data_IF_773316956534
#
_entry.id   IF_773316956534
#
_cell.length_a   1.000
_cell.length_b   1.000
_cell.length_c   1.000
_cell.angle_alpha   90.00
_cell.angle_beta   90.00
_cell.angle_gamma   90.00
#
_symmetry.space_group_name_H-M   'P 1'
#
loop_
_entity.id
_entity.type
_entity.pdbx_description
1 polymer ?
#
# COMPACT_ATOMS: atom_id res chain seq x y z
N UNK A 1 -2.43 20.24 -6.76
CA UNK A 1 -2.56 18.63 -6.89
C UNK A 1 -2.53 18.09 -8.08
N UNK A 2 -1.24 17.20 -8.29
CA UNK A 2 -1.53 16.35 -9.06
C UNK A 2 -2.60 15.69 -9.02
N UNK A 3 -3.47 15.40 -9.89
CA UNK A 3 -4.74 14.63 -9.67
C UNK A 3 -5.21 13.77 -11.18
N UNK A 4 -5.53 12.82 -11.21
CA UNK A 4 -5.81 11.69 -12.02
C UNK A 4 -7.45 11.60 -11.77
N UNK A 5 -8.38 13.16 -12.95
CA UNK A 5 -9.85 13.00 -12.12
C UNK A 5 -10.49 11.96 -13.53
N UNK A 6 -11.61 11.52 -12.91
CA UNK A 6 -12.92 11.65 -13.05
C UNK A 6 -12.70 10.41 -14.41
N UNK A 7 -13.43 9.07 -14.23
CA UNK A 7 -13.94 8.48 -15.42
C UNK A 7 -13.53 7.03 -15.47
N UNK A 8 -13.39 6.07 -16.30
CA UNK A 8 -12.77 4.66 -16.32
C UNK A 8 -11.76 5.54 -17.75
N UNK A 9 -10.87 6.33 -16.93
CA UNK A 9 -10.19 7.09 -17.78
C UNK A 9 -8.43 6.03 -17.28
N UNK A 10 -7.16 6.01 -18.22
CA UNK A 10 -6.31 5.82 -18.08
C UNK A 10 -5.33 6.63 -18.56
N UNK A 11 -4.93 7.12 -17.41
CA UNK A 11 -3.28 8.07 -17.33
C UNK A 11 -1.92 7.01 -17.60
N UNK A 12 -1.50 7.17 -18.47
CA UNK A 12 -0.34 6.64 -18.55
C UNK A 12 0.52 7.75 -18.99
N UNK A 13 1.73 7.16 -17.74
CA UNK A 13 2.83 8.52 -17.93
C UNK A 13 3.61 7.85 -18.53
N UNK A 14 4.12 6.94 -19.18
CA UNK A 14 4.91 7.16 -20.03
C UNK A 14 6.52 7.01 -19.30
N UNK A 15 6.97 6.31 -18.29
CA UNK A 15 7.68 6.06 -17.23
C UNK A 15 8.48 7.31 -16.91
N UNK A 16 6.93 8.35 -16.85
CA UNK A 16 7.71 9.52 -16.11
C UNK A 16 8.03 9.09 -14.69
N UNK A 17 9.30 10.25 -14.02
CA UNK A 17 9.91 10.27 -12.57
C UNK A 17 8.48 11.78 -12.01
N UNK A 18 7.69 11.08 -11.33
CA UNK A 18 7.07 12.08 -10.34
C UNK A 18 7.43 12.34 -9.19
N UNK A 19 7.34 13.44 -8.12
CA UNK A 19 7.44 12.96 -6.60
C UNK A 19 6.87 14.91 -7.08
N UNK A 20 6.95 15.07 -5.26
CA UNK A 20 6.24 16.71 -4.69
C UNK A 20 7.76 16.87 -3.68
N UNK A 21 7.25 18.07 -3.84
CA UNK A 21 8.34 19.01 -2.82
C UNK A 21 7.80 18.78 -1.32
N UNK A 22 8.22 17.67 -1.00
CA UNK A 22 7.71 16.89 0.50
C UNK A 22 9.37 17.16 1.59
N UNK A 23 9.27 18.09 2.36
CA UNK A 23 10.06 18.48 3.61
C UNK A 23 9.57 17.66 4.93
N UNK A 24 8.51 16.85 4.97
CA UNK A 24 8.34 15.81 6.40
C UNK A 24 8.97 14.96 6.43
N UNK A 25 9.36 14.70 7.35
CA UNK A 25 10.36 13.43 7.48
C UNK A 25 9.91 12.20 7.30
N UNK A 26 10.16 10.74 6.85
CA UNK A 26 9.74 9.96 6.10
C UNK A 26 9.83 8.54 7.20
N UNK A 27 10.06 8.54 8.43
CA UNK A 27 10.45 7.72 9.36
C UNK A 27 9.45 7.61 10.67
N UNK A 28 9.22 8.90 10.99
CA UNK A 28 8.26 8.80 12.09
C UNK A 28 7.21 10.06 12.24
N UNK A 29 6.58 10.41 10.86
CA UNK A 29 6.05 11.56 11.04
C UNK A 29 4.34 11.17 10.13
N UNK A 30 3.68 12.11 10.68
CA UNK A 30 1.89 12.19 10.26
C UNK A 30 2.08 13.76 9.08
N UNK A 31 1.67 13.68 7.88
CA UNK A 31 1.76 15.19 7.18
C UNK A 31 2.48 15.32 6.06
N UNK A 32 3.35 14.21 5.45
CA UNK A 32 3.71 14.35 4.39
C UNK A 32 2.59 14.76 3.22
N UNK A 33 3.41 15.12 2.34
CA UNK A 33 2.55 15.44 0.83
C UNK A 33 2.38 14.46 0.01
N UNK A 34 1.00 14.72 -0.49
CA UNK A 34 0.62 13.10 -1.46
C UNK A 34 1.33 13.74 -2.51
N UNK A 35 1.69 12.53 -3.74
CA UNK A 35 2.01 13.13 -5.02
C UNK A 35 0.87 13.35 -5.54
N UNK A 36 0.06 12.50 -5.89
CA UNK A 36 -1.34 12.36 -6.09
C UNK A 36 -2.53 11.79 -5.83
N UNK A 37 -3.54 12.29 -6.20
CA UNK A 37 -4.61 11.44 -5.62
C UNK A 37 -5.36 10.78 -7.20
N UNK A 38 -5.70 9.31 -6.79
CA UNK A 38 -6.83 9.03 -7.87
C UNK A 38 -7.95 8.73 -7.81
N UNK A 39 -8.99 9.42 -8.32
CA UNK A 39 -10.31 9.72 -8.57
C UNK A 39 -11.18 7.81 -8.50
N UNK A 40 -11.97 8.07 -8.15
CA UNK A 40 -13.02 6.55 -8.76
C UNK A 40 -12.73 5.94 -9.96
N UNK A 41 -12.99 4.96 -10.59
CA UNK A 41 -12.61 4.06 -11.62
C UNK A 41 -11.32 4.70 -12.26
N UNK A 42 -10.49 5.04 -12.22
CA UNK A 42 -9.16 5.00 -12.52
C UNK A 42 -7.75 4.28 -12.59
N UNK A 43 -7.65 4.29 -13.61
CA UNK A 43 -5.99 3.57 -13.86
C UNK A 43 -4.93 4.93 -14.09
N UNK A 44 -4.04 4.71 -13.36
CA UNK A 44 -2.17 4.80 -13.32
C UNK A 44 -1.72 4.01 -14.25
N UNK A 45 -1.03 3.82 -14.85
CA UNK A 45 0.28 3.23 -15.91
C UNK A 45 1.57 4.17 -16.07
N UNK A 46 2.45 3.35 -15.90
CA UNK A 46 4.25 3.27 -16.32
C UNK A 46 4.51 4.82 -15.53
N UNK A 47 4.44 4.89 -14.39
CA UNK A 47 4.68 5.68 -13.66
C UNK A 47 5.70 5.22 -12.67
N UNK A 48 7.07 6.09 -12.36
CA UNK A 48 8.20 6.47 -11.44
C UNK A 48 7.55 7.28 -10.38
N UNK A 49 7.48 6.76 -9.23
CA UNK A 49 7.52 7.14 -8.14
C UNK A 49 8.83 8.20 -7.51
N UNK A 50 9.31 8.89 -7.37
CA UNK A 50 10.87 9.40 -6.32
C UNK A 50 10.78 8.62 -5.75
N UNK A 51 12.02 8.70 -5.62
CA UNK A 51 12.51 7.69 -4.34
C UNK A 51 12.65 8.88 -2.49
N UNK A 52 12.55 8.17 -1.45
CA UNK A 52 12.49 9.26 -0.25
C UNK A 52 12.07 10.67 -0.20
N UNK A 53 12.13 11.70 0.92
CA UNK A 53 11.31 12.93 0.89
C UNK A 53 10.56 12.92 -0.41
N UNK A 54 11.41 13.15 -1.46
CA UNK A 54 10.34 13.78 -2.84
C UNK A 54 8.92 12.28 -3.36
N UNK A 55 9.02 11.15 -2.34
CA UNK A 55 8.10 10.23 -2.59
C UNK A 55 6.76 10.12 -1.76
N UNK A 56 6.71 11.18 -0.39
CA UNK A 56 5.71 11.79 -0.01
C UNK A 56 5.29 11.06 1.11
N UNK A 57 3.81 10.95 0.68
CA UNK A 57 2.81 10.06 1.01
C UNK A 57 1.96 9.39 -0.09
N UNK A 58 3.11 9.31 -0.92
CA UNK A 58 2.78 8.17 -2.35
C UNK A 58 1.82 8.41 -3.03
N UNK A 59 0.74 7.25 -3.60
CA UNK A 59 -0.92 7.82 -4.20
C UNK A 59 -1.71 7.52 -3.34
N UNK A 60 -2.63 8.25 -3.51
CA UNK A 60 -3.80 8.25 -2.35
C UNK A 60 -5.38 7.65 -4.00
N UNK A 61 -5.81 6.63 -3.64
CA UNK A 61 -6.95 6.07 -4.05
C UNK A 61 -8.29 6.98 -3.51
N UNK A 62 -9.28 7.32 -4.09
CA UNK A 62 -10.31 8.32 -3.76
C UNK A 62 -11.72 7.25 -3.80
N UNK A 63 -11.22 6.28 -4.57
CA UNK A 63 -12.40 5.41 -4.61
C UNK A 63 -11.48 3.80 -5.87
N UNK A 64 -12.48 3.09 -6.33
CA UNK A 64 -11.85 2.19 -7.11
C UNK A 64 -10.90 2.95 -7.87
N UNK A 65 -9.58 1.84 -7.54
CA UNK A 65 -8.40 2.71 -8.67
C UNK A 65 -7.55 1.54 -8.99
N UNK A 66 -6.86 1.31 -9.97
CA UNK A 66 -5.99 0.85 -10.60
C UNK A 66 -4.88 1.38 -11.09
N UNK A 67 -3.87 0.62 -10.19
CA UNK A 67 -1.90 0.99 -10.08
C UNK A 67 -1.31 -0.21 -10.82
N UNK A 68 -0.65 0.42 -11.57
CA UNK A 68 -0.34 -0.73 -12.94
C UNK A 68 1.13 -0.54 -13.65
N UNK A 69 1.79 -1.37 -13.51
CA UNK A 69 3.59 -0.53 -13.81
C UNK A 69 3.96 0.68 -13.36
N UNK A 70 3.34 0.65 -11.51
CA UNK A 70 4.33 1.64 -10.79
C UNK A 70 5.41 2.01 -10.30
N UNK A 71 6.39 1.95 -10.30
CA UNK A 71 7.30 1.72 -9.60
C UNK A 71 7.76 2.83 -8.38
N UNK A 72 7.89 2.17 -7.46
CA UNK A 72 8.92 3.33 -6.12
C UNK A 72 9.64 3.04 -5.70
N UNK A 73 10.45 4.04 -6.40
CA UNK A 73 12.31 3.84 -5.90
C UNK A 73 12.94 3.84 -4.62
N UNK A 74 12.25 4.31 -3.64
CA UNK A 74 12.29 4.38 -2.57
C UNK A 74 10.96 5.29 -1.81
N UNK A 75 10.22 4.50 -0.65
CA UNK A 75 8.51 4.33 -0.01
C UNK A 75 9.26 5.65 1.17
N UNK A 76 8.71 6.58 1.01
CA UNK A 76 8.82 7.74 1.90
C UNK A 76 7.92 7.40 3.30
N UNK A 77 6.85 7.66 3.15
CA UNK A 77 5.80 7.38 4.60
C UNK A 77 5.16 6.10 3.81
N UNK A 78 4.11 5.99 3.02
CA UNK A 78 3.22 4.58 2.27
C UNK A 78 3.46 5.17 1.15
N UNK A 79 3.60 3.48 0.22
CA UNK A 79 3.89 3.49 -1.55
C UNK A 79 2.27 4.05 -1.74
N UNK A 80 1.42 3.23 -1.26
CA UNK A 80 -0.24 4.13 -1.70
C UNK A 80 -1.44 3.82 -0.47
N UNK A 81 -2.56 4.52 -0.40
CA UNK A 81 -3.12 4.49 0.22
C UNK A 81 -4.73 4.12 -0.25
N UNK A 82 -5.60 3.00 0.11
CA UNK A 82 -6.87 2.81 -0.49
C UNK A 82 -7.58 3.71 1.11
N UNK A 83 -8.20 4.60 0.60
CA UNK A 83 -8.80 5.51 1.03
C UNK A 83 -10.25 6.25 1.28
N UNK A 84 -11.05 5.22 0.73
CA UNK A 84 -12.41 5.42 0.23
C UNK A 84 -13.23 3.89 0.56
N UNK A 85 -13.97 3.89 1.79
CA UNK A 85 -15.46 3.22 1.81
C UNK A 85 -15.61 1.95 0.65
N UNK A 86 -15.60 0.58 1.05
CA UNK A 86 -16.23 -0.15 0.11
C UNK A 86 -15.15 -0.09 -1.09
N UNK A 87 -14.52 0.72 -1.35
CA UNK A 87 -13.93 0.66 -3.11
C UNK A 87 -12.75 -0.15 -2.95
N UNK A 88 -12.49 -0.64 -3.92
CA UNK A 88 -11.06 -1.54 -4.66
C UNK A 88 -10.05 -0.80 -5.15
N UNK A 89 -8.67 -0.82 -4.35
CA UNK A 89 -7.66 -0.76 -5.05
C UNK A 89 -6.84 -1.95 -5.71
N UNK A 90 -6.46 -1.29 -6.84
CA UNK A 90 -5.41 -2.82 -7.34
C UNK A 90 -4.20 -2.24 -7.92
N UNK A 91 -3.03 -2.85 -7.45
CA UNK A 91 -1.73 -3.16 -7.90
C UNK A 91 -1.48 -4.38 -8.73
N UNK A 92 -1.08 -4.14 -10.02
CA UNK A 92 -0.83 -4.97 -10.67
C UNK A 92 0.84 -4.75 -11.62
N UNK A 93 1.73 -5.85 -11.19
CA UNK A 93 2.81 -5.45 -12.35
C UNK A 93 3.95 -4.36 -11.72
N UNK A 94 3.56 -3.70 -10.36
CA UNK A 94 4.49 -3.31 -9.88
C UNK A 94 5.20 -3.09 -8.47
N UNK A 95 6.05 -2.19 -8.42
CA UNK A 95 7.43 -2.51 -7.81
C UNK A 95 7.40 -1.73 -6.80
N UNK A 96 8.09 -1.60 -5.57
CA UNK A 96 7.89 -0.53 -4.28
C UNK A 96 9.14 -1.40 -3.57
N UNK A 97 10.02 -0.21 -3.20
CA UNK A 97 11.31 -0.90 -2.28
C UNK A 97 11.49 0.31 -1.05
N UNK A 98 11.77 -0.36 -0.20
CA UNK A 98 12.60 0.43 0.85
C UNK A 98 11.70 1.29 1.69
N UNK A 99 10.52 0.70 1.66
CA UNK A 99 9.29 1.54 2.86
C UNK A 99 9.85 1.24 4.08
N UNK A 100 10.05 2.02 5.32
CA UNK A 100 10.31 1.64 6.52
C UNK A 100 9.64 0.95 7.30
N UNK A 101 7.78 1.87 7.26
CA UNK A 101 6.96 1.31 8.13
C UNK A 101 6.18 0.05 7.09
N UNK A 102 5.03 0.60 6.03
CA UNK A 102 3.98 0.24 5.53
C UNK A 102 4.41 0.49 3.93
N UNK A 103 4.04 -0.59 2.97
CA UNK A 103 3.79 -0.54 1.95
C UNK A 103 2.43 0.24 1.23
N UNK A 104 1.50 -0.76 1.81
CA UNK A 104 0.08 -0.54 1.43
C UNK A 104 -1.00 -0.24 2.42
N UNK A 105 -1.52 1.24 2.80
CA UNK A 105 -1.92 1.54 3.44
C UNK A 105 -3.67 1.09 3.33
N UNK A 106 -4.10 1.16 4.28
CA UNK A 106 -5.78 0.42 4.11
C UNK A 106 -6.71 1.03 5.48
N UNK A 107 -6.93 2.08 4.63
CA UNK A 107 -7.77 2.98 5.62
C UNK A 107 -9.37 2.83 5.54
N UNK A 108 -9.73 2.77 4.54
CA UNK A 108 -10.99 2.40 4.03
C UNK A 108 -12.01 1.16 4.90
N UNK A 109 -13.31 1.42 4.87
CA UNK A 109 -13.89 0.34 6.02
C UNK A 109 -15.31 0.09 4.77
N UNK A 110 -16.30 -1.27 5.03
CA UNK A 110 -16.91 -1.17 4.50
C UNK A 110 -16.63 -2.43 3.70
N UNK A 111 -15.98 -3.39 3.82
CA UNK A 111 -15.76 -4.02 2.92
C UNK A 111 -15.15 -3.93 1.50
N UNK A 112 -14.15 -2.56 1.91
CA UNK A 112 -13.06 -2.43 0.79
C UNK A 112 -11.97 -2.99 0.69
N UNK A 113 -11.61 -3.49 -0.29
CA UNK A 113 -10.54 -4.64 -0.56
C UNK A 113 -8.79 -4.02 -1.34
N UNK A 114 -8.00 -4.33 -1.13
CA UNK A 114 -6.72 -4.18 -1.40
C UNK A 114 -5.79 -5.27 -2.53
N UNK A 115 -5.64 -4.80 -3.61
CA UNK A 115 -5.32 -6.26 -4.32
C UNK A 115 -4.16 -6.43 -5.08
N UNK A 116 -3.60 -7.10 -4.48
CA UNK A 116 -1.82 -6.99 -4.54
C UNK A 116 -1.67 -7.84 -5.84
N UNK A 117 -1.13 -8.21 -7.44
CA UNK A 117 -0.97 -8.90 -8.21
C UNK A 117 0.68 -8.79 -8.89
N UNK A 118 0.88 -9.79 -9.40
CA UNK A 118 2.18 -9.64 -10.68
C UNK A 118 3.52 -8.99 -9.99
N UNK A 119 3.59 -8.80 -8.80
CA UNK A 119 4.43 -7.43 -8.13
C UNK A 119 5.65 -8.15 -7.21
N UNK A 120 6.51 -7.21 -7.45
CA UNK A 120 8.08 -7.55 -6.87
C UNK A 120 8.16 -6.58 -5.46
N UNK A 121 8.11 -6.66 -4.39
CA UNK A 121 7.88 -5.83 -3.47
C UNK A 121 9.39 -6.15 -2.68
N UNK A 122 10.33 -5.14 -2.39
CA UNK A 122 11.27 -5.07 -1.31
C UNK A 122 11.98 -4.67 0.05
N UNK A 123 12.50 -5.10 1.06
CA UNK A 123 12.71 -4.23 1.98
C UNK A 123 12.23 -3.30 2.53
N UNK A 124 10.48 -3.97 3.44
CA UNK A 124 9.68 -3.14 4.14
C UNK A 124 9.62 -3.78 5.08
N UNK A 125 8.66 -2.92 6.14
CA UNK A 125 8.04 -3.73 7.70
C UNK A 125 7.04 -4.21 7.61
N UNK A 126 5.95 -3.41 6.73
CA UNK A 126 4.49 -4.49 6.42
C UNK A 126 4.05 -3.95 4.89
N UNK A 127 3.70 -5.07 4.02
CA UNK A 127 3.20 -5.04 2.88
C UNK A 127 1.96 -4.42 2.61
N UNK A 128 0.86 -4.64 3.70
CA UNK A 128 -0.10 -4.22 3.89
C UNK A 128 -0.85 -4.21 5.29
N UNK A 129 -1.31 -3.14 5.58
CA UNK A 129 -1.63 -3.27 6.59
C UNK A 129 -3.15 -2.56 7.18
N UNK A 130 -4.01 -3.08 7.38
CA UNK A 130 -5.67 -2.49 7.75
C UNK A 130 -5.14 -1.74 8.84
N UNK A 131 -5.78 -0.33 8.75
CA UNK A 131 -5.44 0.41 9.92
C UNK A 131 -6.39 0.33 11.34
N UNK A 132 -4.87 0.26 12.23
CA UNK A 132 -5.01 -0.49 13.72
C UNK A 132 -5.71 0.32 14.74
N UNK A 133 -5.50 2.07 14.41
CA UNK A 133 -5.89 2.67 15.39
C UNK A 133 -6.23 4.33 15.18
N UNK A 134 -7.15 3.87 13.68
CA UNK A 134 -7.41 4.97 12.72
C UNK A 134 -8.91 5.84 13.58
N UNK A 135 -8.73 6.88 13.50
CA UNK A 135 -10.42 7.88 13.59
C UNK A 135 -11.55 7.04 12.97
N UNK A 136 -12.26 7.31 13.94
CA UNK A 136 -13.42 6.26 13.77
C UNK A 136 -13.30 4.72 13.16
N UNK A 137 -12.06 4.44 13.66
CA UNK A 137 -11.61 2.71 13.15
C UNK A 137 -13.18 1.72 13.15
N UNK A 138 -12.85 0.71 12.22
CA UNK A 138 -13.48 -0.18 11.79
C UNK A 138 -13.11 -1.14 10.30
N UNK A 139 -14.14 -1.90 10.16
CA UNK A 139 -13.68 -2.72 8.83
C UNK A 139 -15.31 -3.16 8.66
N UNK A 140 -15.16 -4.50 7.72
CA UNK A 140 -13.57 -5.34 7.38
C UNK A 140 -13.29 -4.76 6.37
N UNK A 141 -11.96 -5.07 5.95
CA UNK A 141 -11.36 -4.58 4.97
C UNK A 141 -10.56 -6.15 4.33
N UNK A 142 -10.80 -5.83 3.09
CA UNK A 142 -10.12 -7.20 2.40
C UNK A 142 -8.52 -7.43 1.87
N UNK A 143 -8.00 -8.03 1.97
CA UNK A 143 -6.54 -8.19 1.24
C UNK A 143 -6.32 -9.59 0.28
N UNK A 144 -6.19 -9.45 -1.40
CA UNK A 144 -5.93 -10.23 -1.69
C UNK A 144 -4.20 -10.63 -2.11
N UNK A 145 -3.58 -11.65 -2.44
CA UNK A 145 -2.07 -11.65 -2.72
C UNK A 145 -2.09 -12.36 -3.68
N UNK A 146 -1.84 -12.19 -5.48
CA UNK A 146 -1.65 -12.92 -6.07
C UNK A 146 -0.11 -12.98 -6.97
N UNK A 147 0.72 -13.93 -6.98
CA UNK A 147 1.82 -14.11 -7.83
C UNK A 147 2.37 -12.65 -7.69
N UNK A 148 3.28 -12.91 -6.13
CA UNK A 148 3.71 -11.68 -5.64
C UNK A 148 4.97 -12.67 -5.05
N UNK A 149 6.33 -11.29 -5.49
CA UNK A 149 6.89 -11.93 -5.02
C UNK A 149 7.89 -10.59 -3.90
N UNK A 150 8.14 -11.18 -2.39
CA UNK A 150 8.96 -10.01 -1.06
C UNK A 150 9.84 -10.70 -0.88
N UNK A 151 10.66 -9.84 -0.62
CA UNK A 151 12.51 -9.79 -0.22
C UNK A 151 12.26 -8.44 1.02
N UNK A 152 13.13 -9.28 2.24
CA UNK A 152 13.39 -8.01 2.79
C UNK A 152 12.57 -8.35 4.29
N UNK A 153 11.32 -8.86 4.07
CA UNK A 153 10.42 -8.16 4.85
C UNK A 153 10.85 -8.21 5.99
N UNK A 154 10.59 -7.07 7.35
CA UNK A 154 11.02 -6.81 8.43
C UNK A 154 10.09 -7.38 9.54
N UNK A 155 8.87 -7.29 9.40
CA UNK A 155 7.98 -7.75 10.28
C UNK A 155 6.87 -8.82 9.61
N UNK A 156 6.20 -8.14 8.99
CA UNK A 156 5.03 -9.10 8.63
C UNK A 156 4.13 -8.93 6.81
N UNK A 157 4.06 -9.66 5.90
CA UNK A 157 3.32 -9.74 5.00
C UNK A 157 1.72 -8.89 4.54
N UNK A 158 1.22 -9.12 6.15
CA UNK A 158 0.04 -8.68 6.26
C UNK A 158 -0.30 -8.35 7.44
N UNK A 159 -1.31 -7.60 7.97
CA UNK A 159 -1.77 -6.94 9.21
C UNK A 159 -3.24 -6.89 9.24
N UNK A 160 -3.64 -7.92 9.64
CA UNK A 160 -5.35 -7.76 9.46
C UNK A 160 -5.69 -7.43 11.20
N UNK A 161 -7.07 -6.91 11.06
CA UNK A 161 -7.56 -6.80 12.53
C UNK A 161 -9.01 -7.87 12.15
N UNK A 162 -8.59 -8.83 13.38
CA UNK A 162 -9.28 -9.81 13.89
C UNK A 162 -11.02 -9.59 13.81
N UNK A 163 -10.86 -8.40 15.38
CA UNK A 163 -11.91 -7.86 15.84
C UNK A 163 -12.57 -7.37 14.95
N UNK A 164 -12.54 -6.66 13.66
CA UNK A 164 -12.74 -5.96 12.63
C UNK A 164 -13.65 -6.60 10.84
N UNK A 165 -13.32 -8.25 11.55
CA UNK A 165 -13.80 -9.26 10.18
C UNK A 165 -12.66 -9.04 9.17
N UNK A 166 -11.68 -8.61 9.25
CA UNK A 166 -10.92 -8.30 8.39
C UNK A 166 -10.34 -9.69 7.61
N UNK A 167 -10.03 -9.82 6.05
CA UNK A 167 -9.61 -11.29 5.49
C UNK A 167 -8.50 -10.46 4.77
N UNK A 168 -7.30 -11.90 4.57
CA UNK A 168 -6.15 -12.23 3.77
C UNK A 168 -6.46 -13.27 3.15
N UNK A 169 -6.20 -13.01 2.07
CA UNK A 169 -5.96 -14.38 0.77
C UNK A 169 -4.61 -14.29 0.24
N UNK A 170 -4.20 -15.20 0.07
CA UNK A 170 -2.61 -15.44 -0.36
C UNK A 170 -2.53 -16.82 -1.36
N UNK A 171 -2.62 -16.74 -2.56
CA UNK A 171 -2.11 -17.98 -3.49
C UNK A 171 -1.01 -17.94 -3.58
N UNK A 172 0.07 -17.25 -4.03
CA UNK A 172 1.01 -17.40 -5.10
C UNK A 172 2.09 -16.25 -4.43
N UNK A 173 2.69 -16.73 -3.32
CA UNK A 173 3.28 -15.78 -2.71
C UNK A 173 5.32 -15.89 -2.45
N UNK A 174 5.97 -15.89 -2.99
CA UNK A 174 7.16 -16.14 -2.99
C UNK A 174 7.83 -14.73 -2.30
N UNK A 175 8.72 -15.62 -1.08
CA UNK A 175 9.60 -15.08 0.24
C UNK A 175 10.58 -15.23 0.11
N UNK A 176 11.46 -14.32 -0.88
CA UNK A 176 12.98 -14.79 -0.61
C UNK A 176 13.81 -14.76 0.93
N UNK A 177 14.64 -15.40 0.83
CA UNK A 177 15.25 -15.86 2.26
C UNK A 177 14.51 -16.92 2.88
N UNK A 178 13.49 -16.83 3.02
CA UNK A 178 12.78 -18.02 3.56
C UNK A 178 12.20 -17.60 5.22
N UNK A 179 11.50 -18.43 5.96
CA UNK A 179 11.18 -18.22 7.86
C UNK A 179 12.55 -18.47 8.13
N UNK A 180 13.34 -17.83 9.05
CA UNK A 180 14.03 -17.28 10.40
C UNK A 180 13.23 -17.62 11.77
N UNK A 181 13.47 -18.98 12.13
CA UNK A 181 12.72 -19.49 13.27
C UNK A 181 13.06 -18.98 15.04
N UNK A 182 14.87 -18.52 14.56
CA UNK A 182 14.83 -17.37 16.28
C UNK A 182 14.52 -16.52 16.33
N UNK A 183 14.12 -15.67 14.76
CA UNK A 183 13.69 -14.71 14.83
C UNK A 183 12.59 -14.44 14.55
N UNK A 184 12.03 -15.54 14.37
CA UNK A 184 10.33 -15.94 14.54
C UNK A 184 9.48 -15.32 13.34
N UNK A 185 10.51 -14.84 12.04
CA UNK A 185 10.12 -13.90 10.88
C UNK A 185 10.91 -14.36 9.63
N UNK A 186 10.02 -14.04 8.32
CA UNK A 186 8.91 -12.96 8.46
C UNK A 186 7.55 -13.59 9.33
N UNK A 187 6.63 -13.06 9.67
CA UNK A 187 5.36 -13.53 9.48
C UNK A 187 4.58 -13.14 8.33
N UNK A 188 3.67 -13.99 7.86
CA UNK A 188 3.30 -13.85 6.60
C UNK A 188 1.27 -13.10 7.06
N UNK A 189 0.70 -13.60 7.62
CA UNK A 189 -0.28 -13.13 8.33
C UNK A 189 -0.43 -12.58 9.26
N UNK A 190 -0.62 -11.92 9.89
CA UNK A 190 -0.51 -11.27 11.44
C UNK A 190 -1.50 -10.87 11.81
N UNK A 191 -2.29 -11.20 12.64
CA UNK A 191 -3.54 -10.81 13.41
C UNK A 191 -3.13 -10.14 14.57
N UNK A 192 -4.17 -9.31 14.41
CA UNK A 192 -4.57 -7.93 15.38
C UNK A 192 -4.93 -7.60 16.01
N UNK A 193 -5.43 -6.88 17.26
CA UNK A 193 -7.62 -6.55 17.68
C UNK A 193 -7.08 -5.02 17.41
N UNK A 194 -7.44 -4.28 16.92
CA UNK A 194 -7.51 -3.17 16.59
C UNK A 194 -8.67 -1.96 17.86
N UNK A 195 -8.36 -0.97 17.79
CA UNK A 195 -9.34 0.09 18.63
C UNK A 195 -9.58 0.73 17.71
N UNK A 196 -10.46 2.09 18.53
CA UNK A 196 -11.39 2.77 17.64
C UNK A 196 -10.58 4.17 18.63
N UNK A 197 -9.94 5.19 17.73
CA UNK A 197 -9.09 6.16 18.22
C UNK A 197 -7.57 5.81 19.40
N UNK A 198 -6.97 7.08 19.19
CA UNK A 198 -5.76 7.45 20.06
C UNK A 198 -6.04 8.88 20.19
#
# INVERSE_FOLDING_TARGET
>A
KNAANGGQDVYDFNNQKIGVNNTADCDDGEGQKTVFEVEHGVTVKNLIIAGGLPGGNGIVCKGDCTLDHVYWEDVCEDAATNSADGATMRINSSIALHASDKVFQHNAKGGSTTIVTNSYIADFGKLWRSCGDCTANGGPRHLVIDNVRVEGVRTTVAGANQNYGDTVTITNLHVKGGYDEDDDKPKICQEYRAVTDH
#
